data_IF_594520574060
#
_entry.id   IF_594520574060
#
_cell.length_a   1.000
_cell.length_b   1.000
_cell.length_c   1.000
_cell.angle_alpha   90.00
_cell.angle_beta   90.00
_cell.angle_gamma   90.00
#
_symmetry.space_group_name_H-M   'P 1'
#
loop_
_entity.id
_entity.type
_entity.pdbx_description
1 polymer ?
#
# COMPACT_ATOMS: atom_id res chain seq x y z
N UNK A 1 -22.20 15.57 -2.33
CA UNK A 1 -21.29 15.39 -2.85
C UNK A 1 -19.84 14.50 -2.45
N UNK A 2 -20.28 13.50 -0.99
CA UNK A 2 -19.36 12.85 -0.51
C UNK A 2 -19.30 11.19 -1.63
N UNK A 3 -20.13 10.85 -2.19
CA UNK A 3 -20.30 9.32 -3.23
C UNK A 3 -19.25 9.37 -4.16
N UNK A 4 -18.64 10.58 -5.21
CA UNK A 4 -18.06 10.85 -5.83
C UNK A 4 -16.88 11.12 -5.29
N UNK A 5 -16.72 11.39 -4.20
CA UNK A 5 -14.89 11.85 -3.44
C UNK A 5 -14.54 10.44 -3.08
N UNK A 6 -15.38 9.48 -2.30
CA UNK A 6 -15.09 8.43 -1.79
C UNK A 6 -14.42 7.44 -3.13
N UNK A 7 -15.28 7.14 -4.08
CA UNK A 7 -15.16 5.91 -5.67
C UNK A 7 -14.01 6.37 -5.49
N UNK A 8 -13.28 7.84 -5.86
CA UNK A 8 -11.93 8.72 -6.18
C UNK A 8 -11.01 8.37 -5.05
N UNK A 9 -10.99 8.36 -3.95
CA UNK A 9 -10.54 7.66 -2.98
C UNK A 9 -10.03 6.03 -3.26
N UNK A 10 -11.09 5.55 -3.16
CA UNK A 10 -11.17 4.27 -3.51
C UNK A 10 -10.06 3.61 -4.43
N UNK A 11 -10.23 4.55 -6.01
CA UNK A 11 -9.76 4.25 -7.51
C UNK A 11 -8.42 4.82 -7.26
N UNK A 12 -7.97 5.71 -6.28
CA UNK A 12 -6.74 6.18 -6.16
C UNK A 12 -5.83 4.81 -5.61
N UNK A 13 -6.03 4.51 -4.65
CA UNK A 13 -6.02 3.69 -3.92
C UNK A 13 -5.61 2.21 -4.34
N UNK A 14 -6.63 1.71 -5.05
CA UNK A 14 -5.85 0.54 -5.89
C UNK A 14 -5.13 0.83 -6.98
N UNK A 15 -5.42 2.01 -7.71
CA UNK A 15 -4.23 2.45 -8.45
C UNK A 15 -2.55 2.28 -8.35
N UNK A 16 -2.40 2.92 -6.71
CA UNK A 16 -1.02 2.81 -6.09
C UNK A 16 -1.14 1.10 -5.56
N UNK A 17 -1.97 0.63 -5.07
CA UNK A 17 -1.74 -0.47 -4.59
C UNK A 17 -1.34 -1.66 -6.03
N UNK A 18 -1.86 -1.52 -6.97
CA UNK A 18 -1.35 -2.07 -8.57
C UNK A 18 0.06 -1.71 -9.03
N UNK A 19 0.21 -0.53 -8.59
CA UNK A 19 1.64 -0.03 -9.16
C UNK A 19 2.45 -0.44 -8.05
N UNK A 20 2.53 -0.86 -6.86
CA UNK A 20 3.70 -1.04 -5.99
C UNK A 20 3.40 -2.24 -5.91
N UNK A 21 2.46 -3.22 -6.29
CA UNK A 21 2.76 -4.59 -7.35
C UNK A 21 3.56 -4.91 -7.89
N UNK A 22 3.51 -3.69 -9.49
CA UNK A 22 4.38 -4.22 -10.42
C UNK A 22 5.74 -3.40 -10.10
N UNK A 23 6.09 -2.70 -9.48
CA UNK A 23 7.18 -2.23 -9.09
C UNK A 23 8.36 -3.65 -8.38
N UNK A 24 7.31 -4.18 -7.24
CA UNK A 24 7.72 -5.30 -6.46
C UNK A 24 8.28 -6.51 -7.53
N UNK A 25 7.11 -6.62 -8.69
CA UNK A 25 7.49 -7.53 -9.68
C UNK A 25 8.70 -7.51 -10.57
N UNK A 26 8.92 -6.19 -10.71
CA UNK A 26 10.18 -5.63 -11.24
C UNK A 26 11.46 -5.67 -10.48
N UNK A 27 11.56 -6.24 -9.52
CA UNK A 27 12.40 -5.95 -8.36
C UNK A 27 12.91 -4.86 -7.54
N UNK A 28 12.00 -3.88 -7.80
CA UNK A 28 12.16 -2.30 -7.46
C UNK A 28 11.55 -1.92 -6.07
N UNK A 29 12.14 -2.94 -4.91
CA UNK A 29 11.61 -2.75 -3.71
C UNK A 29 11.74 -1.35 -3.46
N UNK A 30 12.78 -0.67 -3.67
CA UNK A 30 12.76 0.75 -2.63
C UNK A 30 11.85 1.57 -3.17
N UNK A 31 11.39 1.63 -4.81
CA UNK A 31 10.01 2.55 -4.76
C UNK A 31 8.44 2.01 -4.92
N UNK A 32 8.91 0.23 -4.44
CA UNK A 32 7.56 -0.41 -4.32
C UNK A 32 7.15 0.11 -2.69
N UNK A 33 8.22 0.65 -1.69
CA UNK A 33 8.44 0.46 -0.16
C UNK A 33 7.46 1.99 -0.42
N UNK A 34 7.94 3.03 -0.87
CA UNK A 34 7.97 4.21 -0.92
C UNK A 34 6.61 4.82 -1.06
N UNK A 35 5.79 3.89 -2.59
CA UNK A 35 4.52 3.46 -2.65
C UNK A 35 3.83 3.35 -1.95
N UNK A 36 3.98 2.21 -1.47
CA UNK A 36 3.22 1.64 -0.16
C UNK A 36 3.05 2.95 0.89
N UNK A 37 4.42 3.49 1.10
CA UNK A 37 3.73 4.18 2.28
C UNK A 37 3.58 5.53 2.62
N UNK A 38 3.25 6.14 1.04
CA UNK A 38 2.71 7.44 0.40
C UNK A 38 1.23 6.98 0.45
N UNK A 39 0.48 5.69 0.18
CA UNK A 39 -0.82 5.07 0.20
C UNK A 39 -1.15 5.48 1.56
N UNK A 40 -0.42 4.88 2.61
CA UNK A 40 -0.93 4.61 3.97
C UNK A 40 -0.94 6.04 4.24
N UNK A 41 0.11 6.88 4.05
CA UNK A 41 -0.17 8.79 4.49
C UNK A 41 -1.26 9.28 3.88
N UNK A 42 -1.41 8.74 2.89
CA UNK A 42 -2.93 9.03 1.65
C UNK A 42 -4.01 9.07 2.76
N UNK A 43 -4.21 7.61 2.98
CA UNK A 43 -5.10 6.98 3.74
C UNK A 43 -5.49 7.32 5.08
N UNK A 44 -4.51 7.98 5.61
CA UNK A 44 -4.45 8.56 6.60
C UNK A 44 -5.15 9.70 7.19
N UNK A 45 -4.89 10.78 6.31
CA UNK A 45 -4.73 11.95 5.84
C UNK A 45 -6.49 11.96 5.97
N UNK A 46 -7.08 11.28 4.78
CA UNK A 46 -8.04 11.16 4.44
C UNK A 46 -8.85 10.57 5.18
N UNK A 47 -8.65 9.81 6.53
CA UNK A 47 -9.44 8.71 7.26
C UNK A 47 -9.74 10.20 8.82
N UNK A 48 -8.30 10.97 8.97
CA UNK A 48 -8.33 12.14 10.11
C UNK A 48 -9.33 13.23 9.38
N UNK A 49 -9.43 13.19 7.98
CA UNK A 49 -10.17 14.40 7.54
C UNK A 49 -12.07 13.39 7.61
N UNK A 50 -12.59 12.65 7.56
CA UNK A 50 -13.52 11.97 6.92
C UNK A 50 -13.79 10.63 8.08
N UNK A 51 -13.74 10.41 9.30
CA UNK A 51 -13.79 9.07 9.77
C UNK A 51 -15.24 8.91 10.34
N UNK A 52 -16.22 8.86 9.05
CA UNK A 52 -17.51 8.40 9.20
C UNK A 52 -18.56 7.59 8.35
N UNK A 53 -17.35 6.80 7.03
CA UNK A 53 -17.81 5.59 6.56
C UNK A 53 -17.30 4.47 6.81
N UNK A 54 -17.72 3.56 7.18
CA UNK A 54 -17.43 2.41 7.11
C UNK A 54 -16.56 1.53 5.87
N UNK A 55 -16.60 2.37 5.31
CA UNK A 55 -15.73 1.99 3.64
C UNK A 55 -14.21 2.20 4.06
N UNK A 56 -13.85 3.07 5.20
CA UNK A 56 -12.37 2.84 5.62
C UNK A 56 -11.84 1.45 6.12
N UNK A 57 -13.22 1.11 6.89
CA UNK A 57 -12.87 -0.23 7.48
C UNK A 57 -12.07 -1.16 6.27
N UNK A 58 -12.40 -1.49 5.63
CA UNK A 58 -12.08 -2.19 3.93
C UNK A 58 -10.72 -1.90 3.41
N UNK A 59 -10.89 -0.99 3.02
CA UNK A 59 -9.45 0.50 2.36
C UNK A 59 -8.57 -0.04 3.41
N UNK A 60 -9.04 0.09 4.65
CA UNK A 60 -7.57 -0.54 6.25
C UNK A 60 -7.36 -1.52 6.12
N UNK A 61 -7.70 -2.75 5.54
CA UNK A 61 -7.84 -4.17 5.65
C UNK A 61 -7.17 -4.41 4.29
N UNK A 62 -7.54 -3.83 3.23
CA UNK A 62 -6.85 -4.23 1.70
C UNK A 62 -5.39 -3.34 2.14
N UNK A 63 -5.39 -2.44 2.70
CA UNK A 63 -3.96 -1.52 2.70
C UNK A 63 -3.09 -2.24 3.82
N UNK A 64 -3.58 -2.85 5.00
CA UNK A 64 -2.84 -3.96 5.62
C UNK A 64 -2.23 -5.06 4.91
N UNK A 65 -3.24 -5.69 4.39
CA UNK A 65 -2.81 -7.00 3.82
C UNK A 65 -1.97 -7.02 2.67
N UNK A 66 -1.60 -5.87 1.87
CA UNK A 66 -0.77 -5.34 0.68
C UNK A 66 0.30 -4.83 1.57
N UNK A 67 0.33 -4.25 2.54
CA UNK A 67 1.35 -3.55 2.99
C UNK A 67 2.52 -5.17 4.11
N UNK A 68 1.37 -5.72 4.05
CA UNK A 68 2.21 -6.82 4.93
C UNK A 68 3.14 -7.87 3.75
N UNK A 69 2.28 -8.08 2.95
CA UNK A 69 2.79 -9.47 1.66
C UNK A 69 3.86 -8.61 0.77
N UNK A 70 4.21 -7.15 0.57
CA UNK A 70 5.63 -6.41 0.51
C UNK A 70 6.28 -6.62 1.02
N UNK A 71 6.18 -5.98 2.63
CA UNK A 71 7.19 -5.93 3.28
C UNK A 71 7.70 -7.47 3.62
N UNK A 72 6.55 -8.62 3.64
CA UNK A 72 7.05 -10.11 4.62
C UNK A 72 8.01 -10.46 3.34
N UNK A 73 7.65 -10.05 1.74
CA UNK A 73 8.66 -10.18 0.94
C UNK A 73 9.82 -9.62 0.32
N UNK A 74 9.78 -8.02 1.01
CA UNK A 74 11.08 -7.34 1.10
C UNK A 74 11.85 -8.19 2.02
N UNK A 75 11.52 -8.41 3.09
CA UNK A 75 12.61 -9.32 4.15
C UNK A 75 12.94 -10.56 4.00
N UNK A 76 12.15 -11.18 3.07
CA UNK A 76 12.51 -12.50 2.37
C UNK A 76 13.37 -12.02 1.49
N UNK A 77 13.44 -11.13 0.48
CA UNK A 77 14.20 -10.80 -0.18
C UNK A 77 16.08 -10.14 0.32
N UNK A 78 15.56 -9.68 1.20
CA UNK A 78 16.96 -8.69 2.29
C UNK A 78 17.44 -10.21 3.11
N UNK A 79 16.73 -10.79 3.36
CA UNK A 79 16.58 -12.20 4.19
C UNK A 79 17.87 -13.70 3.14
N UNK A 80 17.58 -13.78 1.82
CA UNK A 80 17.93 -13.87 1.34
C UNK A 80 19.41 -13.76 0.64
N UNK A 81 19.47 -11.90 -0.04
CA UNK A 81 20.45 -11.56 -0.17
C UNK A 81 21.38 -11.34 0.68
N UNK A 82 20.99 -11.45 2.21
CA UNK A 82 22.33 -11.59 3.45
C UNK A 82 22.83 -12.95 3.50
N UNK A 83 22.05 -14.14 2.68
CA UNK A 83 22.57 -15.62 2.98
C UNK A 83 23.83 -15.74 2.01
N UNK A 84 23.70 -15.07 0.69
CA UNK A 84 24.82 -15.47 -0.26
C UNK A 84 26.04 -14.12 -0.42
N UNK A 85 26.33 -13.37 0.90
CA UNK A 85 27.61 -12.71 1.12
C UNK A 85 28.42 -13.77 2.00
N UNK A 86 28.39 -15.22 1.43
CA UNK A 86 29.43 -15.96 2.87
C UNK A 86 30.25 -16.42 1.60
#
# INVERSE_FOLDING_TARGET
MTKLYHKKIEHITRQLIDASELLYKAGNLPQAANLIKKTGDFFLSEYKTNPKEGKYRELKKNYEKIHNAITKSMIDALGKSRLNLK
#
